data_IF_789381962805
#
_entry.id   IF_789381962805
#
_cell.length_a   1.000
_cell.length_b   1.000
_cell.length_c   1.000
_cell.angle_alpha   90.00
_cell.angle_beta   90.00
_cell.angle_gamma   90.00
#
_symmetry.space_group_name_H-M   'P 1'
#
loop_
_entity.id
_entity.type
_entity.pdbx_description
1 polymer ?
#
# COMPACT_ATOMS: atom_id res chain seq x y z
N UNK A 1 -76.61 -11.77 18.83
CA UNK A 1 -76.08 -12.78 17.33
C UNK A 1 -75.50 -12.03 16.02
N UNK A 2 -74.48 -11.11 16.09
CA UNK A 2 -73.03 -11.15 16.17
C UNK A 2 -72.91 -12.05 15.48
N UNK A 3 -71.74 -12.19 14.26
CA UNK A 3 -71.11 -12.36 13.53
C UNK A 3 -71.36 -12.82 11.74
N UNK A 4 -71.02 -11.97 10.62
CA UNK A 4 -69.91 -11.84 10.62
C UNK A 4 -69.69 -11.44 9.19
N UNK A 5 -69.20 -9.98 8.64
CA UNK A 5 -68.51 -9.77 7.35
C UNK A 5 -67.01 -10.10 7.29
N UNK A 6 -66.77 -11.46 6.83
CA UNK A 6 -65.72 -11.59 6.21
C UNK A 6 -65.01 -10.44 5.77
N UNK A 7 -64.40 -9.55 6.08
CA UNK A 7 -63.43 -8.22 5.17
C UNK A 7 -62.10 -8.79 5.10
N UNK A 8 -62.23 -8.31 3.84
CA UNK A 8 -60.79 -8.98 2.86
C UNK A 8 -59.36 -7.88 3.35
N UNK A 9 -59.01 -7.57 4.19
CA UNK A 9 -57.76 -7.31 4.61
C UNK A 9 -56.67 -7.55 3.66
N UNK A 10 -56.59 -6.30 2.79
CA UNK A 10 -54.46 -6.28 2.45
C UNK A 10 -53.88 -6.93 3.36
N UNK A 11 -53.19 -7.72 1.97
CA UNK A 11 -51.61 -7.93 3.09
C UNK A 11 -50.70 -7.44 1.78
N UNK A 12 -51.03 -5.98 1.80
CA UNK A 12 -49.97 -5.08 1.28
C UNK A 12 -48.64 -5.12 2.19
N UNK A 13 -47.70 -5.37 3.43
CA UNK A 13 -47.28 -5.13 4.26
C UNK A 13 -46.22 -6.25 4.24
N UNK A 14 -45.40 -6.07 3.51
CA UNK A 14 -44.17 -7.29 3.26
C UNK A 14 -43.14 -6.67 2.72
N UNK A 15 -43.03 -5.90 2.03
CA UNK A 15 -41.94 -5.37 0.64
C UNK A 15 -41.16 -3.78 0.88
N UNK A 16 -41.98 -2.82 1.68
CA UNK A 16 -41.26 -1.82 2.34
C UNK A 16 -39.67 -1.93 2.71
N UNK A 17 -39.60 -2.59 3.78
CA UNK A 17 -38.60 -3.22 5.10
C UNK A 17 -37.43 -4.37 4.26
N UNK A 18 -37.92 -4.50 2.89
CA UNK A 18 -36.72 -5.37 2.70
C UNK A 18 -36.28 -4.27 1.78
N UNK A 19 -37.23 -3.81 0.94
CA UNK A 19 -36.21 -2.42 -0.28
C UNK A 19 -35.44 -1.67 0.49
N UNK A 20 -35.91 -1.31 1.73
CA UNK A 20 -34.87 -0.20 2.35
C UNK A 20 -33.91 -1.07 3.19
N UNK A 21 -33.76 -2.12 3.47
CA UNK A 21 -32.70 -3.12 3.62
C UNK A 21 -31.66 -3.25 2.64
N UNK A 22 -32.61 -3.82 1.72
CA UNK A 22 -31.46 -4.09 0.47
C UNK A 22 -30.41 -2.60 -0.11
N UNK A 23 -31.57 -1.43 -0.44
CA UNK A 23 -31.02 -0.60 -1.09
C UNK A 23 -29.92 0.45 0.19
N UNK A 24 -29.58 -0.11 1.44
CA UNK A 24 -28.90 0.30 2.63
C UNK A 24 -27.58 -0.36 2.25
N UNK A 25 -27.40 -1.57 1.76
CA UNK A 25 -26.53 -2.67 1.83
C UNK A 25 -25.85 -2.54 0.71
N UNK A 26 -27.06 -2.17 -0.41
CA UNK A 26 -26.28 -1.53 -1.76
C UNK A 26 -25.33 -0.46 -1.65
N UNK A 27 -25.91 0.87 -0.88
CA UNK A 27 -25.10 2.20 -0.17
C UNK A 27 -23.60 1.73 0.49
N UNK A 28 -23.98 0.31 1.29
CA UNK A 28 -22.82 -0.02 2.44
C UNK A 28 -21.77 -0.88 1.42
N UNK A 29 -22.23 -1.48 0.03
CA UNK A 29 -21.05 -1.70 -1.08
C UNK A 29 -20.49 -1.01 -1.40
N UNK A 30 -21.16 0.44 -1.91
CA UNK A 30 -20.40 1.48 -2.37
C UNK A 30 -19.91 2.01 -1.85
N UNK A 31 -19.75 2.26 -0.28
CA UNK A 31 -18.76 2.51 0.42
C UNK A 31 -17.77 2.30 0.58
N UNK A 32 -17.77 0.64 1.09
CA UNK A 32 -16.48 -0.20 1.09
C UNK A 32 -15.78 -0.54 -0.08
N UNK A 33 -16.67 -0.32 -1.38
CA UNK A 33 -15.66 0.03 -2.36
C UNK A 33 -15.05 1.32 -2.87
N UNK A 34 -15.50 2.51 -2.70
CA UNK A 34 -15.09 3.62 -2.83
C UNK A 34 -13.64 3.68 -1.32
N UNK A 35 -13.84 2.99 -0.74
CA UNK A 35 -12.85 2.88 0.51
C UNK A 35 -11.54 2.32 0.20
N UNK A 36 -11.98 0.77 -0.59
CA UNK A 36 -11.09 -0.01 -0.76
C UNK A 36 -10.24 0.63 -2.42
N UNK A 37 -10.93 1.22 -2.86
CA UNK A 37 -10.08 1.96 -4.13
C UNK A 37 -9.17 3.29 -3.57
N UNK A 38 -9.56 3.78 -2.42
CA UNK A 38 -8.90 4.72 -1.89
C UNK A 38 -7.62 3.77 -1.47
N UNK A 39 -7.42 2.80 -0.67
CA UNK A 39 -5.92 2.29 -0.19
C UNK A 39 -5.51 1.86 -0.86
N UNK A 40 -6.12 1.31 -2.50
CA UNK A 40 -5.33 0.71 -3.08
C UNK A 40 -4.69 1.96 -4.14
N UNK A 41 -5.02 3.04 -4.30
CA UNK A 41 -4.20 4.31 -4.59
C UNK A 41 -3.48 4.66 -3.54
N UNK A 42 -3.26 4.85 -2.12
CA UNK A 42 -2.42 5.18 -1.36
C UNK A 42 -1.25 4.29 -1.34
N UNK A 43 -1.47 2.42 -1.69
CA UNK A 43 -0.53 1.66 -1.64
C UNK A 43 0.54 2.02 -2.66
N UNK A 44 -0.37 2.22 -3.99
CA UNK A 44 0.14 2.83 -5.32
C UNK A 44 1.11 3.94 -5.04
N UNK A 45 0.87 5.02 -4.29
CA UNK A 45 1.32 6.14 -4.18
C UNK A 45 2.62 6.05 -3.11
N UNK A 46 2.67 5.02 -1.94
CA UNK A 46 3.71 4.60 -1.39
C UNK A 46 4.97 3.64 -2.36
N UNK A 47 4.33 2.73 -2.75
CA UNK A 47 4.92 1.94 -4.00
C UNK A 47 5.83 3.36 -5.10
N UNK A 48 5.40 4.09 -5.60
CA UNK A 48 5.93 5.00 -6.42
C UNK A 48 6.75 5.78 -5.61
N UNK A 49 6.88 6.57 -4.45
CA UNK A 49 7.73 6.61 -3.19
C UNK A 49 8.40 6.19 -3.05
N UNK A 50 8.72 4.47 -2.53
CA UNK A 50 9.74 4.21 -2.48
C UNK A 50 10.62 4.08 -3.68
N UNK A 51 9.70 3.62 -5.01
CA UNK A 51 11.01 3.63 -6.33
C UNK A 51 11.41 5.49 -6.24
N UNK A 52 11.12 6.24 -6.04
CA UNK A 52 11.67 7.51 -5.76
C UNK A 52 13.01 7.33 -5.35
N UNK A 53 13.28 7.00 -3.79
CA UNK A 53 14.20 6.62 -2.91
C UNK A 53 14.95 5.69 -3.74
N UNK A 54 14.64 4.58 -4.24
CA UNK A 54 15.78 4.02 -5.25
C UNK A 54 16.42 4.54 -6.16
N UNK A 55 15.21 5.69 -7.28
CA UNK A 55 16.32 6.36 -8.08
C UNK A 55 17.09 7.27 -7.40
N UNK A 56 16.88 7.70 -6.35
CA UNK A 56 17.59 8.69 -5.85
C UNK A 56 18.87 8.02 -5.40
N UNK A 57 18.54 7.32 -5.03
CA UNK A 57 20.08 6.61 -3.69
C UNK A 57 21.40 5.87 -5.60
N UNK A 58 20.27 5.48 -6.75
CA UNK A 58 21.36 5.28 -7.60
C UNK A 58 21.72 6.62 -8.75
N UNK A 59 21.64 7.55 -8.64
CA UNK A 59 21.95 8.94 -8.14
C UNK A 59 22.87 9.14 -8.05
N UNK A 60 23.04 9.14 -6.68
CA UNK A 60 23.67 9.41 -5.51
C UNK A 60 25.13 8.25 -5.76
N UNK A 61 24.82 7.82 -5.88
CA UNK A 61 25.64 6.21 -6.10
C UNK A 61 26.83 6.57 -7.58
N UNK A 62 25.45 6.87 -8.55
CA UNK A 62 26.69 7.35 -9.66
C UNK A 62 27.29 8.74 -9.73
N UNK A 63 27.22 9.43 -9.32
CA UNK A 63 27.67 10.71 -8.84
C UNK A 63 29.16 10.47 -8.21
N UNK A 64 28.71 9.45 -6.90
CA UNK A 64 29.93 9.30 -6.43
C UNK A 64 30.85 8.16 -6.70
N UNK A 65 30.41 7.29 -7.88
CA UNK A 65 31.15 6.58 -8.71
C UNK A 65 31.89 7.37 -10.02
N UNK A 66 31.43 8.61 -10.28
CA UNK A 66 31.99 8.93 -11.18
C UNK A 66 33.37 10.26 -10.48
N UNK A 67 33.29 10.24 -9.02
CA UNK A 67 34.07 10.86 -8.85
C UNK A 67 35.30 10.31 -8.01
N UNK A 68 35.08 8.90 -7.64
CA UNK A 68 36.21 8.03 -7.40
C UNK A 68 37.42 7.92 -8.26
N UNK A 69 37.49 7.65 -9.49
CA UNK A 69 38.47 8.08 -10.53
C UNK A 69 39.28 9.11 -10.32
N UNK A 70 38.93 10.36 -10.10
CA UNK A 70 39.04 11.95 -9.92
C UNK A 70 39.95 11.88 -8.63
N UNK A 71 39.65 10.83 -7.68
CA UNK A 71 40.23 10.66 -6.59
C UNK A 71 41.89 9.86 -6.52
N UNK A 72 42.89 9.86 -7.35
CA UNK A 72 43.94 9.52 -8.22
C UNK A 72 44.65 8.77 -6.90
N UNK A 73 44.48 8.97 -5.76
CA UNK A 73 44.65 8.12 -4.49
C UNK A 73 44.12 7.69 -3.12
N UNK A 74 43.28 6.59 -3.68
CA UNK A 74 42.85 5.83 -2.12
C UNK A 74 43.46 5.60 -1.23
N UNK A 75 45.00 6.29 -1.00
CA UNK A 75 45.92 5.93 -0.19
C UNK A 75 45.59 7.40 1.14
N UNK A 76 44.66 8.80 -0.02
CA UNK A 76 44.70 9.65 1.32
C UNK A 76 43.19 9.04 2.12
N UNK A 77 42.89 8.05 2.15
CA UNK A 77 41.44 7.59 3.05
C UNK A 77 42.28 7.54 4.36
N UNK A 78 41.86 8.66 5.53
CA UNK A 78 41.80 8.85 6.80
C UNK A 78 41.17 7.52 7.04
N UNK A 79 41.30 7.26 8.61
CA UNK A 79 40.63 6.13 9.11
C UNK A 79 39.26 6.53 9.44
N UNK A 80 39.00 8.03 9.70
CA UNK A 80 37.61 9.09 10.15
C UNK A 80 36.65 9.02 9.16
N UNK A 81 37.27 9.21 7.84
CA UNK A 81 36.60 9.11 6.55
C UNK A 81 36.24 8.35 5.76
N UNK A 82 36.97 7.10 6.04
CA UNK A 82 36.77 5.78 5.92
C UNK A 82 35.80 5.10 6.41
N UNK A 83 35.47 5.17 7.59
CA UNK A 83 34.85 5.43 8.43
C UNK A 83 32.99 5.75 8.00
N UNK A 84 33.16 6.96 7.39
CA UNK A 84 32.35 7.62 7.00
C UNK A 84 31.22 7.26 5.52
N UNK A 85 32.27 7.14 5.03
CA UNK A 85 32.07 6.95 3.80
C UNK A 85 31.61 5.30 3.87
N UNK A 86 32.43 4.67 4.38
CA UNK A 86 31.74 3.05 4.74
C UNK A 86 30.27 2.97 5.22
N UNK A 87 30.34 3.70 6.16
CA UNK A 87 28.49 4.23 6.85
C UNK A 87 27.90 4.49 5.83
N UNK A 88 28.23 5.57 5.35
CA UNK A 88 27.27 6.17 3.88
C UNK A 88 26.66 4.82 3.14
N UNK A 89 27.86 3.77 2.52
CA UNK A 89 27.26 2.78 1.66
C UNK A 89 26.60 1.81 2.17
N UNK A 90 26.54 1.48 3.39
CA UNK A 90 26.01 0.51 4.12
C UNK A 90 24.43 1.17 4.23
N UNK A 91 24.39 2.59 4.79
CA UNK A 91 23.39 3.23 4.95
C UNK A 91 22.29 3.20 3.70
N UNK A 92 22.96 3.48 2.49
CA UNK A 92 22.18 3.66 1.20
C UNK A 92 22.08 2.25 0.90
N UNK A 93 22.80 1.45 0.76
CA UNK A 93 22.73 0.36 0.47
C UNK A 93 21.59 -0.24 1.37
N UNK A 94 20.95 -0.19 2.54
CA UNK A 94 20.43 -0.81 3.65
C UNK A 94 18.66 0.05 3.01
N UNK A 95 19.27 1.43 2.61
CA UNK A 95 17.56 2.12 2.30
C UNK A 95 17.51 1.54 1.22
N UNK A 96 17.94 1.25 0.26
CA UNK A 96 17.30 0.65 -1.00
C UNK A 96 17.14 -0.54 -1.70
N UNK A 97 17.63 -1.46 -0.08
CA UNK A 97 16.93 -2.71 -0.06
C UNK A 97 15.64 -2.82 0.36
N UNK A 98 15.12 -2.24 1.59
CA UNK A 98 14.15 -1.63 2.15
C UNK A 98 13.02 -1.36 0.75
N UNK A 99 13.59 0.11 0.17
CA UNK A 99 12.55 0.55 -0.55
C UNK A 99 12.43 -0.23 -1.14
N UNK A 100 13.38 -1.40 -2.30
CA UNK A 100 12.95 -2.54 -3.27
C UNK A 100 12.16 -3.39 -2.68
N UNK A 101 12.24 -3.85 -1.65
CA UNK A 101 11.33 -4.77 -0.95
C UNK A 101 10.06 -4.60 -0.86
N UNK A 102 9.70 -2.80 -0.53
CA UNK A 102 8.50 -2.42 -0.77
C UNK A 102 7.69 -2.57 -1.95
N UNK A 103 9.03 -2.63 -3.35
CA UNK A 103 8.46 -2.34 -4.61
C UNK A 103 8.02 -3.88 -4.77
N UNK A 104 8.24 -5.25 -4.23
CA UNK A 104 7.90 -6.13 -4.80
C UNK A 104 6.61 -6.52 -5.08
N UNK A 105 6.10 -6.60 -5.96
CA UNK A 105 4.47 -6.43 -6.47
C UNK A 105 4.23 -8.21 -5.70
N UNK A 106 3.57 -7.97 -4.89
CA UNK A 106 3.00 -8.94 -3.90
C UNK A 106 1.36 -8.53 -4.66
N UNK A 107 0.89 -9.95 -4.88
CA UNK A 107 -0.39 -9.62 -5.82
C UNK A 107 -1.74 -9.40 -4.89
N UNK A 108 -1.86 -8.41 -4.74
CA UNK A 108 -3.30 -7.70 -3.60
C UNK A 108 -4.20 -7.93 -4.39
N UNK A 109 -5.27 -8.96 -3.70
CA UNK A 109 -6.57 -8.61 -4.31
C UNK A 109 -7.43 -7.63 -4.26
N UNK A 110 -8.22 -7.26 -5.22
CA UNK A 110 -8.63 -5.66 -5.54
C UNK A 110 -10.29 -6.46 -5.36
N UNK A 111 -10.48 -7.08 -4.89
CA UNK A 111 -12.11 -7.32 -5.03
C UNK A 111 -12.73 -8.62 -5.16
N UNK A 112 -14.19 -9.33 -5.15
CA UNK A 112 -14.67 -10.61 -5.32
C UNK A 112 -13.95 -10.75 -6.44
N UNK A 113 -12.94 -11.84 -6.02
CA UNK A 113 -12.25 -12.51 -7.85
C UNK A 113 -13.04 -12.93 -8.72
N UNK A 114 -12.53 -13.52 -9.99
CA UNK A 114 -13.51 -14.15 -11.06
C UNK A 114 -14.62 -15.30 -10.58
N UNK A 115 -14.19 -15.75 -9.10
CA UNK A 115 -14.69 -16.95 -9.04
C UNK A 115 -16.22 -16.52 -8.35
N UNK A 116 -16.44 -15.79 -7.71
CA UNK A 116 -17.33 -15.01 -7.04
C UNK A 116 -18.46 -14.30 -8.01
N UNK A 117 -18.13 -13.50 -9.12
CA UNK A 117 -18.87 -13.29 -10.19
C UNK A 117 -19.02 -14.79 -10.84
N UNK A 118 -18.63 -15.96 -10.92
CA UNK A 118 -18.99 -17.41 -11.44
C UNK A 118 -19.79 -18.22 -10.80
N UNK A 119 -19.61 -18.03 -8.73
CA UNK A 119 -20.45 -18.38 -8.08
C UNK A 119 -22.17 -17.75 -8.16
N UNK A 120 -21.93 -16.42 -8.72
CA UNK A 120 -23.15 -15.84 -8.40
C UNK A 120 -24.18 -15.97 -10.02
N UNK A 121 -23.12 -16.22 -11.26
CA UNK A 121 -23.83 -17.28 -12.55
C UNK A 121 -23.98 -18.31 -12.38
N UNK A 122 -23.79 -18.95 -10.96
CA UNK A 122 -24.25 -20.52 -11.31
C UNK A 122 -25.08 -21.01 -10.14
N UNK A 123 -25.57 -19.96 -9.03
CA UNK A 123 -26.13 -20.05 -8.10
C UNK A 123 -27.14 -18.92 -8.03
N UNK A 124 -28.40 -19.00 -8.21
CA UNK A 124 -29.68 -18.09 -7.86
C UNK A 124 -29.54 -17.26 -6.73
N UNK A 125 -28.54 -16.39 -5.88
CA UNK A 125 -28.91 -16.03 -4.68
C UNK A 125 -29.55 -15.02 -4.49
N UNK A 126 -30.12 -14.95 -3.78
CA UNK A 126 -31.16 -14.12 -3.27
C UNK A 126 -30.17 -12.64 -2.99
N UNK A 127 -30.73 -11.49 -3.06
CA UNK A 127 -30.03 -10.13 -3.63
C UNK A 127 -29.56 -9.79 -2.07
N UNK A 128 -29.98 -10.47 -1.17
CA UNK A 128 -29.51 -9.77 0.13
C UNK A 128 -28.67 -10.35 0.36
N UNK A 129 -27.99 -11.72 0.53
CA UNK A 129 -27.07 -13.22 0.42
C UNK A 129 -26.13 -12.33 -0.10
N UNK A 130 -26.12 -12.31 -1.49
CA UNK A 130 -25.25 -11.90 -2.45
C UNK A 130 -24.43 -10.54 -1.92
N UNK A 131 -25.29 -9.41 -1.59
CA UNK A 131 -24.93 -8.61 -0.98
C UNK A 131 -24.40 -8.07 -0.02
N UNK A 132 -24.95 -8.96 0.80
CA UNK A 132 -23.68 -9.29 2.13
C UNK A 132 -22.51 -10.23 2.36
N UNK A 133 -22.22 -11.23 1.05
CA UNK A 133 -21.40 -11.54 0.81
C UNK A 133 -20.40 -10.76 0.18
N UNK A 134 -20.69 -9.95 -0.94
CA UNK A 134 -19.45 -9.02 -1.69
C UNK A 134 -19.28 -7.98 -0.52
N UNK A 135 -20.33 -8.08 0.75
CA UNK A 135 -19.18 -6.74 1.55
C UNK A 135 -18.35 -7.30 2.31
N UNK A 136 -18.16 -8.45 2.55
CA UNK A 136 -17.74 -9.25 3.30
C UNK A 136 -16.38 -9.41 2.69
N UNK A 137 -16.47 -9.80 1.49
CA UNK A 137 -14.81 -10.20 0.98
C UNK A 137 -14.56 -8.92 0.27
N UNK A 138 -14.99 -7.94 -0.06
CA UNK A 138 -14.38 -5.86 0.20
C UNK A 138 -13.81 -6.19 1.51
N UNK A 139 -14.31 -6.30 2.31
CA UNK A 139 -14.29 -6.17 3.49
C UNK A 139 -12.49 -7.13 4.18
N UNK A 140 -12.35 -8.13 3.56
CA UNK A 140 -11.81 -8.83 4.55
C UNK A 140 -10.21 -8.53 3.09
N UNK A 141 -11.02 -7.65 1.96
CA UNK A 141 -9.62 -7.51 1.12
C UNK A 141 -8.99 -6.09 1.65
N UNK A 142 -10.07 -5.09 2.37
CA UNK A 142 -9.79 -3.73 2.94
C UNK A 142 -8.66 -4.18 3.98
N UNK A 143 -8.65 -5.20 4.99
CA UNK A 143 -7.77 -5.06 5.65
C UNK A 143 -6.77 -5.93 5.57
N UNK A 144 -6.62 -6.73 4.91
CA UNK A 144 -5.26 -7.18 3.76
C UNK A 144 -4.44 -5.98 2.67
N UNK A 145 -5.45 -5.15 2.74
CA UNK A 145 -4.84 -3.98 1.88
C UNK A 145 -4.05 -2.91 3.10
N UNK A 146 -5.18 -2.51 4.06
CA UNK A 146 -4.79 -1.37 5.21
C UNK A 146 -3.47 -2.05 6.09
N UNK A 147 -3.24 -3.35 6.20
CA UNK A 147 -2.21 -3.52 7.49
C UNK A 147 -0.69 -3.82 6.22
N UNK A 148 -1.12 -3.97 4.98
CA UNK A 148 0.03 -3.90 3.70
C UNK A 148 0.66 -2.71 3.70
N UNK A 149 -0.62 -1.40 4.08
CA UNK A 149 -0.04 -0.11 3.93
C UNK A 149 0.37 0.38 5.09
N UNK A 150 0.24 0.10 6.05
CA UNK A 150 0.94 0.25 7.25
C UNK A 150 2.12 -0.09 7.01
N UNK A 151 2.56 -1.67 7.27
CA UNK A 151 3.69 -1.99 6.97
C UNK A 151 4.94 -1.16 6.35
N UNK A 152 3.96 -1.23 4.72
CA UNK A 152 5.07 -0.72 3.87
C UNK A 152 5.12 0.90 3.84
N UNK A 153 4.40 1.63 4.61
CA UNK A 153 4.53 3.00 4.85
C UNK A 153 5.94 3.09 5.26
N UNK A 154 5.61 2.48 7.06
CA UNK A 154 6.86 2.42 7.82
C UNK A 154 8.48 2.16 6.95
N UNK A 155 8.47 1.30 6.58
CA UNK A 155 9.42 0.37 5.58
C UNK A 155 10.34 1.81 4.28
N UNK A 156 8.94 2.55 3.70
CA UNK A 156 9.64 3.60 3.07
C UNK A 156 10.25 4.71 3.78
N UNK A 157 9.33 5.19 4.77
CA UNK A 157 9.99 6.23 5.67
C UNK A 157 11.25 6.23 6.66
N UNK A 158 11.57 4.95 6.91
CA UNK A 158 12.76 3.88 7.42
C UNK A 158 13.94 4.47 6.47
N UNK A 159 13.33 4.18 4.78
CA UNK A 159 13.96 4.19 4.28
C UNK A 159 14.38 5.19 3.43
N UNK A 160 13.62 6.09 3.71
CA UNK A 160 13.94 7.65 3.93
C UNK A 160 15.07 8.41 4.76
N UNK A 161 14.46 8.09 5.78
CA UNK A 161 15.61 8.57 6.74
C UNK A 161 16.99 7.85 6.40
N UNK A 162 17.21 6.67 6.56
CA UNK A 162 18.58 6.06 6.19
C UNK A 162 18.99 6.33 4.86
N UNK A 163 18.39 7.07 3.36
CA UNK A 163 19.02 7.27 2.37
C UNK A 163 19.48 8.66 3.31
N UNK A 164 18.93 9.63 3.50
CA UNK A 164 19.35 11.02 4.00
C UNK A 164 20.31 11.27 4.75
N UNK A 165 20.53 10.21 5.58
CA UNK A 165 21.93 9.54 6.56
C UNK A 165 22.68 9.48 5.97
N UNK A 166 22.66 8.42 5.20
CA UNK A 166 23.47 7.68 4.13
C UNK A 166 24.15 9.19 3.01
N UNK A 167 23.37 9.93 2.66
CA UNK A 167 23.64 11.13 2.02
C UNK A 167 24.82 12.12 2.94
N UNK A 168 24.44 12.61 4.16
CA UNK A 168 25.01 13.21 4.54
C UNK A 168 26.10 12.77 5.35
N UNK A 169 26.42 11.26 5.29
CA UNK A 169 27.82 10.86 6.09
C UNK A 169 28.46 10.68 4.72
N UNK A 170 28.02 10.58 3.14
CA UNK A 170 28.73 10.90 2.17
C UNK A 170 29.41 12.16 1.91
N UNK A 171 28.37 13.25 2.16
CA UNK A 171 29.08 14.58 1.91
C UNK A 171 30.04 15.07 3.46
N UNK A 172 29.76 14.35 4.22
CA UNK A 172 31.10 14.97 5.37
C UNK A 172 32.04 14.28 4.92
N UNK A 173 32.22 12.97 4.59
CA UNK A 173 33.16 11.68 4.29
C UNK A 173 34.28 12.26 3.52
N UNK A 174 33.44 12.96 1.93
CA UNK A 174 33.98 13.36 0.94
C UNK A 174 34.68 14.59 1.79
N UNK A 175 34.27 15.62 2.22
CA UNK A 175 34.73 16.74 1.95
C UNK A 175 35.77 16.87 3.72
N UNK A 176 35.75 15.66 4.79
CA UNK A 176 36.98 15.40 5.35
C UNK A 176 38.21 15.11 4.57
N UNK A 177 37.89 14.05 3.34
CA UNK A 177 39.21 13.70 2.46
C UNK A 177 39.88 14.85 1.51
N UNK A 178 38.72 16.00 1.36
CA UNK A 178 39.37 17.22 0.32
C UNK A 178 40.54 17.64 2.35
N UNK A 179 39.60 18.09 3.28
CA UNK A 179 40.45 19.45 4.11
C UNK A 179 41.64 18.29 4.45
N UNK A 180 41.67 17.04 5.00
CA UNK A 180 42.83 16.62 5.37
C UNK A 180 43.47 15.68 4.88
#
# INVERSE_FOLDING_TARGET
MRNGVEETENQEESNEDSDTSSEARRHALDDVRRVLDQELQSLNDLTQKAWRVVQFNGLVATVFASLVPTQSSLTQITPISGILLGGAVISLGYSTYRAFQTQQRESISTGPETDMFRAVAKHDYDEVDYLSRAINIHSDCFDKVQSKTEDKSEDVDNALITSILGVILLVAGTILLFIL
#
